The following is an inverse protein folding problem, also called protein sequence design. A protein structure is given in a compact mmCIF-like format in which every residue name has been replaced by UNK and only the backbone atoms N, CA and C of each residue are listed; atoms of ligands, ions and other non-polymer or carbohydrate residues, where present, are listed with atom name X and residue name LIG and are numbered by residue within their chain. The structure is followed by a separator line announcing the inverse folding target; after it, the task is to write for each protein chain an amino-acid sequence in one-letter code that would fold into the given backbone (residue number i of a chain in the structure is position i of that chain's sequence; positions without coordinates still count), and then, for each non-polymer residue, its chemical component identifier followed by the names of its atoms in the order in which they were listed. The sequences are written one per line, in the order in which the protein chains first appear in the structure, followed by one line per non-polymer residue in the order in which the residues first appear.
data_IF_264881501109
#
_entry.id   IF_264881501109
#
_cell.length_a   1.000
_cell.length_b   1.000
_cell.length_c   1.000
_cell.angle_alpha   90.00
_cell.angle_beta   90.00
_cell.angle_gamma   90.00
#
_symmetry.space_group_name_H-M   'P 1'
#
loop_
_entity.id
_entity.type
_entity.pdbx_description
1 polymer ?
#
# COMPACT_ATOMS: atom_id res chain seq x y z
N UNK A 1 -6.12 1.59 -9.49
CA UNK A 1 -6.38 2.64 -8.27
C UNK A 1 -5.44 3.76 -8.22
N UNK A 2 -3.90 3.60 -8.26
CA UNK A 2 -2.77 4.26 -8.36
C UNK A 2 -2.29 4.79 -10.10
N UNK A 3 -3.23 4.38 -10.92
CA UNK A 3 -2.42 4.61 -12.35
C UNK A 3 -1.02 3.75 -12.30
N UNK A 4 -1.10 2.88 -11.71
CA UNK A 4 0.39 1.83 -12.09
C UNK A 4 -0.30 0.89 -13.16
N UNK A 5 0.93 0.97 -13.93
CA UNK A 5 0.86 -0.13 -15.08
C UNK A 5 1.95 -1.01 -14.80
N UNK A 6 1.44 -2.35 -15.39
CA UNK A 6 2.44 -3.73 -15.78
C UNK A 6 3.46 -3.28 -16.47
N UNK A 7 4.95 -3.21 -15.88
CA UNK A 7 5.74 -3.12 -17.18
C UNK A 7 6.38 -4.79 -17.80
N UNK A 8 6.44 -5.62 -16.60
CA UNK A 8 6.61 -7.21 -16.87
C UNK A 8 5.81 -7.96 -16.12
N UNK A 9 5.66 -8.84 -17.22
CA UNK A 9 5.06 -10.63 -16.29
C UNK A 9 5.31 -11.24 -16.65
N UNK A 10 6.34 -11.96 -15.77
CA UNK A 10 7.40 -12.84 -16.12
C UNK A 10 7.28 -14.51 -15.39
N UNK A 11 7.84 -15.64 -15.51
CA UNK A 11 8.05 -16.58 -14.65
C UNK A 11 9.36 -16.62 -14.48
N UNK A 12 9.99 -16.65 -12.98
CA UNK A 12 11.67 -16.97 -12.72
C UNK A 12 11.71 -17.98 -11.37
N UNK A 13 12.48 -18.84 -11.35
CA UNK A 13 12.83 -19.96 -10.25
C UNK A 13 11.29 -20.48 -9.72
N UNK A 14 10.47 -20.43 -10.68
CA UNK A 14 9.20 -21.49 -10.29
C UNK A 14 8.18 -20.85 -9.99
N UNK A 15 8.19 -19.38 -10.11
CA UNK A 15 7.33 -18.31 -9.78
C UNK A 15 7.21 -17.08 -10.58
N UNK A 16 5.73 -16.81 -10.50
CA UNK A 16 5.46 -15.69 -11.55
C UNK A 16 5.77 -14.17 -10.36
N UNK A 17 6.34 -14.03 -11.31
CA UNK A 17 6.69 -12.04 -10.95
C UNK A 17 6.05 -10.76 -11.95
N UNK A 18 5.81 -10.03 -11.25
CA UNK A 18 4.98 -9.04 -11.57
C UNK A 18 5.75 -7.81 -11.47
N UNK A 19 6.20 -6.74 -12.54
CA UNK A 19 7.02 -5.37 -12.50
C UNK A 19 6.00 -4.78 -12.27
N UNK A 20 5.88 -3.52 -11.57
CA UNK A 20 4.44 -2.92 -11.49
C UNK A 20 5.42 -1.15 -11.51
N UNK A 21 5.07 -0.29 -12.44
CA UNK A 21 5.40 0.90 -12.42
C UNK A 21 4.52 1.57 -12.00
N UNK A 22 4.91 2.48 -10.97
CA UNK A 22 3.97 3.55 -10.41
C UNK A 22 4.88 4.66 -10.04
N UNK A 23 4.39 5.85 -10.68
CA UNK A 23 5.07 7.30 -10.26
C UNK A 23 6.17 6.99 -10.69
N UNK A 24 7.46 6.36 -11.37
CA UNK A 24 8.96 5.91 -11.61
C UNK A 24 9.53 5.29 -10.17
N UNK A 25 8.55 4.26 -9.76
CA UNK A 25 9.07 3.32 -8.67
C UNK A 25 8.32 2.18 -9.30
N UNK A 26 9.13 1.70 -9.24
CA UNK A 26 9.02 -0.30 -9.62
C UNK A 26 8.52 -0.87 -8.73
N UNK A 27 7.57 -1.64 -8.58
CA UNK A 27 7.24 -2.28 -7.15
C UNK A 27 7.19 -3.91 -8.10
N UNK A 28 8.02 -4.93 -7.50
CA UNK A 28 8.15 -6.64 -7.81
C UNK A 28 7.16 -7.06 -6.77
N UNK A 29 6.26 -7.70 -7.13
CA UNK A 29 5.14 -8.45 -6.65
C UNK A 29 5.51 -10.03 -7.22
N UNK A 30 5.44 -10.85 -6.28
CA UNK A 30 6.24 -12.36 -6.84
C UNK A 30 5.06 -13.00 -6.16
N UNK A 31 5.25 -14.24 -6.45
CA UNK A 31 4.28 -15.40 -5.87
C UNK A 31 5.36 -16.69 -5.27
N UNK A 32 4.62 -17.18 -4.71
CA UNK A 32 5.47 -18.56 -4.01
C UNK A 32 5.98 -19.05 -5.04
N UNK A 33 7.77 -19.25 -4.29
CA UNK A 33 8.48 -20.21 -5.57
C UNK A 33 7.68 -21.65 -4.63
N UNK A 34 8.42 -22.60 -5.47
CA UNK A 34 8.57 -24.20 -5.22
C UNK A 34 9.59 -24.38 -3.71
N UNK A 35 8.81 -25.23 -2.94
CA UNK A 35 9.36 -25.71 -1.65
C UNK A 35 9.94 -23.97 -0.81
N UNK A 36 9.17 -23.19 -1.28
CA UNK A 36 9.26 -21.92 -0.10
C UNK A 36 8.17 -22.17 0.49
N UNK A 37 8.46 -21.21 2.10
CA UNK A 37 7.16 -22.03 3.32
C UNK A 37 6.72 -20.31 3.64
N UNK A 38 7.09 -19.58 3.03
CA UNK A 38 6.64 -18.08 3.89
C UNK A 38 6.09 -18.11 4.83
N UNK A 39 6.56 -16.84 5.71
CA UNK A 39 5.44 -16.68 6.93
C UNK A 39 4.95 -15.84 6.42
N UNK A 40 3.00 -15.95 7.23
CA UNK A 40 2.17 -15.44 6.78
C UNK A 40 2.47 -13.44 7.41
N UNK A 41 2.04 -12.91 6.71
CA UNK A 41 2.33 -11.32 7.02
C UNK A 41 1.12 -10.92 8.64
N UNK A 42 1.51 -10.32 9.07
CA UNK A 42 0.89 -9.84 10.13
C UNK A 42 -0.14 -8.89 9.77
N UNK A 43 -1.74 -9.13 9.79
CA UNK A 43 -3.30 -8.76 9.56
C UNK A 43 -3.11 -6.90 9.90
N UNK A 44 -3.31 -6.04 9.08
CA UNK A 44 -3.12 -5.09 9.24
C UNK A 44 -4.51 -4.58 10.39
N UNK A 45 -3.78 -3.82 11.54
CA UNK A 45 -4.66 -3.29 12.46
C UNK A 45 -4.87 -1.63 11.93
N UNK A 46 -6.36 -1.23 12.70
CA UNK A 46 -6.57 0.18 12.48
C UNK A 46 -6.08 0.28 13.80
N UNK A 47 -5.10 2.01 13.59
CA UNK A 47 -5.02 3.02 14.33
C UNK A 47 -5.47 3.90 14.45
N UNK A 48 -5.25 4.85 16.16
CA UNK A 48 -5.74 5.80 15.96
C UNK A 48 -5.03 6.79 15.84
N UNK A 49 -3.77 6.54 15.75
CA UNK A 49 -2.51 7.51 15.64
C UNK A 49 -1.76 7.12 14.17
N UNK A 50 -0.74 8.02 13.55
CA UNK A 50 0.27 7.49 12.78
C UNK A 50 0.42 6.49 13.20
N UNK A 51 0.76 5.48 12.06
CA UNK A 51 0.57 3.79 12.43
C UNK A 51 2.61 3.45 12.25
N UNK A 52 2.03 2.45 13.52
CA UNK A 52 3.43 1.86 13.60
C UNK A 52 2.95 0.62 13.61
N UNK A 53 3.64 -0.49 12.62
CA UNK A 53 3.29 -1.89 12.82
C UNK A 53 3.86 -2.23 14.54
N UNK A 54 4.35 -1.77 14.88
CA UNK A 54 5.16 -1.93 16.11
C UNK A 54 5.92 -2.94 16.38
N UNK A 55 6.77 -2.97 15.24
CA UNK A 55 7.98 -3.78 14.83
C UNK A 55 8.93 -3.30 14.15
N UNK A 56 10.73 -3.57 14.09
CA UNK A 56 11.22 -3.62 13.42
C UNK A 56 11.34 -3.32 11.97
N UNK A 57 11.90 -2.71 11.07
CA UNK A 57 11.66 -2.68 9.39
C UNK A 57 11.24 -1.67 8.84
N UNK A 58 10.38 -1.79 7.62
CA UNK A 58 9.45 -1.05 6.90
C UNK A 58 8.09 -0.80 7.44
N UNK A 59 7.38 0.50 8.05
CA UNK A 59 6.52 0.71 8.73
C UNK A 59 4.84 0.64 7.36
N UNK A 60 5.74 1.66 6.62
CA UNK A 60 4.70 2.04 5.57
C UNK A 60 5.59 2.94 4.42
N UNK A 61 4.93 2.40 3.21
CA UNK A 61 5.40 4.09 2.26
C UNK A 61 4.36 4.49 1.98
N UNK A 62 4.74 5.65 1.32
CA UNK A 62 3.57 6.48 0.56
C UNK A 62 3.30 7.62 -0.54
N UNK A 63 2.65 8.21 -0.66
CA UNK A 63 2.60 8.85 -2.17
C UNK A 63 1.69 10.19 -1.81
N UNK A 64 2.62 11.05 -2.70
CA UNK A 64 1.83 12.43 -2.78
C UNK A 64 0.62 12.92 -3.85
N UNK A 65 -0.18 12.30 -3.08
CA UNK A 65 -1.92 12.64 -4.10
C UNK A 65 -2.03 14.10 -4.90
N UNK A 66 -2.19 13.89 -5.39
CA UNK A 66 -2.25 15.41 -6.91
C UNK A 66 -4.02 15.27 -6.81
N UNK A 67 -4.67 16.25 -6.19
CA UNK A 67 -6.26 16.37 -6.60
C UNK A 67 -7.09 16.29 -4.94
N UNK A 68 -8.15 16.30 -5.17
CA UNK A 68 -8.87 15.96 -3.74
C UNK A 68 -8.98 14.60 -3.04
N UNK A 69 -8.08 14.50 -2.27
CA UNK A 69 -8.11 12.79 -1.37
C UNK A 69 -9.32 12.56 -0.54
N UNK A 70 -10.21 13.39 -0.50
CA UNK A 70 -11.51 13.24 0.37
C UNK A 70 -12.81 12.54 -0.23
N UNK A 71 -12.64 12.76 -1.70
CA UNK A 71 -13.22 12.30 -3.10
C UNK A 71 -12.71 11.21 -3.48
N UNK A 72 -11.32 10.58 -3.45
CA UNK A 72 -10.18 9.79 -3.88
C UNK A 72 -11.05 8.64 -2.61
N UNK A 73 -10.79 8.95 -1.03
CA UNK A 73 -10.61 7.99 -0.16
C UNK A 73 -12.67 7.62 -0.39
N UNK A 74 -13.62 8.46 -0.89
CA UNK A 74 -14.85 7.77 -1.30
C UNK A 74 -14.81 6.75 -2.07
N UNK A 75 -14.07 6.65 -3.01
CA UNK A 75 -14.03 6.02 -4.38
C UNK A 75 -13.23 4.86 -3.50
N UNK A 76 -12.47 4.73 -3.18
CA UNK A 76 -11.68 3.62 -2.31
C UNK A 76 -12.31 2.78 -1.30
N UNK A 77 -13.64 3.55 -0.26
CA UNK A 77 -14.37 2.48 -0.08
C UNK A 77 -15.13 2.26 -0.37
N UNK A 78 -15.60 2.21 -1.86
CA UNK A 78 -16.73 2.32 -2.54
C UNK A 78 -15.96 0.77 -3.34
N UNK A 79 -15.05 0.76 -3.48
CA UNK A 79 -14.53 -0.19 -3.98
C UNK A 79 -13.59 -1.18 -2.57
N UNK A 80 -13.89 -1.09 -1.20
CA UNK A 80 -14.29 -2.17 -0.36
C UNK A 80 -12.33 -2.36 0.18
N UNK A 81 -12.10 -1.20 -0.49
CA UNK A 81 -10.88 -0.80 0.77
C UNK A 81 -10.45 -0.16 2.31
N UNK A 82 -9.85 -1.15 2.83
CA UNK A 82 -9.89 -1.00 4.32
C UNK A 82 -8.65 0.54 5.21
N UNK A 83 -9.29 0.95 5.73
CA UNK A 83 -8.42 1.91 6.11
C UNK A 83 -7.52 1.94 7.25
N UNK A 84 -6.24 2.00 7.47
CA UNK A 84 -5.88 1.14 8.73
C UNK A 84 -5.55 2.21 9.64
N UNK A 85 -5.69 3.92 8.75
CA UNK A 85 -5.69 5.17 9.20
C UNK A 85 -6.50 5.98 8.38
N UNK A 86 -7.77 6.35 9.28
CA UNK A 86 -8.96 7.14 8.63
C UNK A 86 -8.42 8.59 8.08
N UNK A 87 -9.21 8.96 7.02
CA UNK A 87 -8.66 10.51 6.53
C UNK A 87 -8.38 10.94 7.56
N UNK A 88 -7.43 12.28 7.80
CA UNK A 88 -7.23 12.90 9.26
C UNK A 88 -6.31 14.45 8.54
N UNK A 89 -5.70 14.78 9.27
CA UNK A 89 -4.88 16.10 9.54
C UNK A 89 -3.50 15.30 10.52
N UNK A 90 -2.35 15.83 8.99
CA UNK A 90 -1.35 15.34 9.54
C UNK A 90 -0.78 16.37 11.02
N UNK A 91 0.47 15.79 11.40
CA UNK A 91 1.16 17.42 12.15
C UNK A 91 1.71 18.67 11.00
N UNK A 92 1.63 18.58 9.95
CA UNK A 92 1.47 19.63 9.07
C UNK A 92 1.01 20.18 8.20
N UNK A 93 -0.99 19.90 9.09
CA UNK A 93 -1.94 19.88 8.33
C UNK A 93 -2.27 19.31 7.21
N UNK A 94 -1.43 18.72 6.33
CA UNK A 94 -2.30 18.15 5.71
C UNK A 94 -2.63 17.12 5.74
N UNK A 95 -3.78 17.03 4.67
CA UNK A 95 -5.07 15.63 4.63
C UNK A 95 -3.95 14.55 3.95
N UNK A 96 -4.12 13.42 5.04
CA UNK A 96 -3.27 11.68 4.74
C UNK A 96 -4.60 10.71 5.49
N UNK A 97 -4.42 9.51 4.82
CA UNK A 97 -4.95 8.60 5.32
C UNK A 97 -3.86 7.33 4.59
N UNK A 98 -4.23 6.33 5.81
CA UNK A 98 -3.39 4.69 5.33
C UNK A 98 -4.53 3.81 4.40
N UNK A 99 -4.19 3.27 3.58
CA UNK A 99 -4.54 2.44 2.67
C UNK A 99 -3.96 1.16 2.82
N UNK A 100 -4.90 0.20 3.26
CA UNK A 100 -4.53 -1.44 3.41
C UNK A 100 -4.13 -2.00 2.02
N UNK A 101 -2.90 -2.59 1.60
CA UNK A 101 -2.75 -3.75 0.58
C UNK A 101 -2.62 -4.91 1.25
N UNK A 102 -2.53 -6.00 -0.01
CA UNK A 102 -2.21 -7.41 0.40
C UNK A 102 -1.22 -7.31 1.20
N UNK A 103 -0.95 -8.54 2.10
CA UNK A 103 0.15 -9.29 2.70
C UNK A 103 0.58 -8.11 3.98
N UNK A 104 -0.55 -7.09 4.80
CA UNK A 104 0.23 -6.05 5.65
C UNK A 104 0.62 -5.56 5.04
N UNK A 105 0.51 -4.91 4.10
CA UNK A 105 1.53 -3.46 3.56
C UNK A 105 0.28 -2.18 3.76
N UNK A 106 1.05 -1.61 4.23
CA UNK A 106 0.58 0.02 4.32
C UNK A 106 0.69 0.86 3.57
N UNK A 107 0.23 2.14 3.05
CA UNK A 107 -0.09 2.80 2.09
C UNK A 107 -0.21 4.03 2.28
N UNK A 108 0.67 4.88 2.78
CA UNK A 108 0.41 6.18 3.09
C UNK A 108 -0.08 7.34 1.71
N UNK A 109 -1.38 7.66 2.13
CA UNK A 109 -1.85 8.85 0.97
C UNK A 109 -1.54 10.16 1.58
N UNK A 110 -1.29 11.30 1.32
CA UNK A 110 -1.16 12.55 1.58
C UNK A 110 -1.16 13.56 0.41
N UNK A 111 -2.12 14.42 0.56
CA UNK A 111 -2.57 15.37 -0.21
C UNK A 111 -1.64 16.99 0.02
N UNK A 112 -1.62 16.56 -1.49
CA UNK A 112 -0.50 17.80 -2.06
C UNK A 112 -0.76 19.19 -1.76
#
# INVERSE_FOLDING_TARGET
MFGATIAANTMARGARQIFVDLGGMTILIRGQRPGEAPVPARPIQQYADFSSHGAWGTDHFGFLYQGNLEAFCAELRDKGVTFPVELKRGLNGSLLCYVAAPDGVSIELMQC
#
